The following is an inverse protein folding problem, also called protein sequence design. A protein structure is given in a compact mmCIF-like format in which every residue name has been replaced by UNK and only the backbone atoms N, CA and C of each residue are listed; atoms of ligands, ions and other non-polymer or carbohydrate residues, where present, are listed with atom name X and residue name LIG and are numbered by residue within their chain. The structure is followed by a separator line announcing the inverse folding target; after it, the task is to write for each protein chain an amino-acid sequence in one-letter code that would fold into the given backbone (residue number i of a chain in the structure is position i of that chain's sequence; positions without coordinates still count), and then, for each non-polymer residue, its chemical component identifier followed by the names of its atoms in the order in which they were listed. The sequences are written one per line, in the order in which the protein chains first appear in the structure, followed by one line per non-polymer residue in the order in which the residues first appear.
data_IF_009658397697
#
_entry.id   IF_009658397697
#
_cell.length_a   1.000
_cell.length_b   1.000
_cell.length_c   1.000
_cell.angle_alpha   90.00
_cell.angle_beta   90.00
_cell.angle_gamma   90.00
#
_symmetry.space_group_name_H-M   'P 1'
#
loop_
_entity.id
_entity.type
_entity.pdbx_description
1 polymer ?
#
# COMPACT_ATOMS: atom_id res chain seq x y z
N UNK A 1 2.06 -26.17 -4.68
CA UNK A 1 1.72 -26.34 -6.38
C UNK A 1 -0.06 -26.51 -6.38
N UNK A 2 -0.67 -26.50 -4.79
CA UNK A 2 -2.65 -26.71 -5.48
C UNK A 2 -3.05 -25.35 -5.38
N UNK A 3 -2.67 -24.42 -5.21
CA UNK A 3 -3.49 -23.01 -5.02
C UNK A 3 -3.46 -22.88 -6.64
N UNK A 4 -2.63 -22.40 -7.28
CA UNK A 4 -2.95 -22.19 -9.12
C UNK A 4 -3.52 -22.99 -9.78
N UNK A 5 -3.94 -24.41 -9.42
CA UNK A 5 -4.66 -24.92 -9.97
C UNK A 5 -6.40 -24.62 -9.58
N UNK A 6 -6.01 -24.65 -8.33
CA UNK A 6 -7.75 -23.95 -7.96
C UNK A 6 -8.36 -22.62 -8.12
N UNK A 7 -7.30 -21.95 -8.66
CA UNK A 7 -7.24 -20.15 -9.02
C UNK A 7 -7.63 -20.44 -10.38
N UNK A 8 -7.05 -21.40 -11.53
CA UNK A 8 -7.46 -21.65 -12.51
C UNK A 8 -8.94 -22.10 -13.59
N UNK A 9 -9.33 -22.72 -12.35
CA UNK A 9 -11.23 -23.12 -12.25
C UNK A 9 -11.70 -21.58 -11.89
N UNK A 10 -11.42 -20.47 -10.81
CA UNK A 10 -12.57 -19.68 -10.15
C UNK A 10 -12.49 -18.50 -11.40
N UNK A 11 -13.80 -18.08 -11.84
CA UNK A 11 -14.43 -17.43 -13.02
C UNK A 11 -15.11 -16.62 -12.24
N UNK A 12 -14.54 -15.47 -11.72
CA UNK A 12 -15.52 -14.02 -10.72
C UNK A 12 -15.03 -14.35 -9.05
N UNK A 13 -14.04 -14.47 -8.74
CA UNK A 13 -13.55 -14.29 -7.54
C UNK A 13 -13.05 -12.57 -7.49
N UNK A 14 -13.74 -12.28 -5.93
CA UNK A 14 -13.77 -11.09 -5.66
C UNK A 14 -12.83 -11.23 -4.63
N UNK A 15 -12.18 -11.97 -3.68
CA UNK A 15 -11.16 -11.86 -2.76
C UNK A 15 -10.75 -13.48 -2.89
N UNK A 16 -9.09 -12.97 -2.55
CA UNK A 16 -8.41 -13.57 -2.59
C UNK A 16 -7.27 -13.14 -1.33
N UNK A 17 -7.03 -14.22 -0.13
CA UNK A 17 -6.08 -14.31 0.76
C UNK A 17 -5.26 -15.06 0.37
N UNK A 18 -4.17 -14.98 0.73
CA UNK A 18 -3.08 -16.11 0.80
C UNK A 18 -1.84 -15.82 2.17
N UNK A 19 -1.82 -16.69 2.51
CA UNK A 19 -0.98 -16.70 4.01
C UNK A 19 0.34 -17.65 3.91
N UNK A 20 1.49 -17.03 4.65
CA UNK A 20 2.45 -18.06 5.47
C UNK A 20 2.42 -19.56 4.61
N UNK A 21 3.19 -19.64 3.38
CA UNK A 21 4.04 -20.42 2.99
C UNK A 21 3.13 -21.26 1.09
N UNK A 22 2.08 -20.23 1.22
CA UNK A 22 1.38 -20.11 -0.51
C UNK A 22 2.76 -19.54 -0.55
N UNK A 23 3.03 -20.36 -2.05
CA UNK A 23 3.92 -19.79 -2.88
C UNK A 23 3.68 -19.27 -4.20
N UNK A 24 2.90 -17.89 -4.02
CA UNK A 24 2.79 -16.90 -5.26
C UNK A 24 3.68 -16.49 -6.15
N UNK A 25 3.80 -16.39 -6.83
CA UNK A 25 4.88 -15.98 -7.85
C UNK A 25 4.34 -14.70 -8.61
N UNK A 26 4.71 -14.38 -9.44
CA UNK A 26 4.27 -13.24 -10.76
C UNK A 26 3.49 -14.01 -11.87
N UNK A 27 4.44 -15.54 -12.02
CA UNK A 27 3.18 -15.95 -12.41
C UNK A 27 1.71 -16.80 -12.26
N UNK A 28 1.82 -16.98 -11.10
CA UNK A 28 0.75 -16.84 -10.39
C UNK A 28 -0.44 -16.14 -10.37
N UNK A 29 0.35 -14.54 -10.10
CA UNK A 29 -0.85 -13.59 -10.04
C UNK A 29 -1.38 -12.80 -11.57
N UNK A 30 -0.09 -12.95 -12.34
CA UNK A 30 -0.72 -12.67 -13.42
C UNK A 30 -1.85 -13.48 -14.03
N UNK A 31 -1.77 -14.78 -13.81
CA UNK A 31 -2.81 -15.52 -14.17
C UNK A 31 -4.66 -15.22 -13.40
N UNK A 32 -4.37 -14.34 -12.43
CA UNK A 32 -4.84 -14.51 -11.14
C UNK A 32 -6.07 -12.58 -12.15
N UNK A 33 -4.67 -12.09 -12.26
CA UNK A 33 -5.51 -11.11 -12.84
C UNK A 33 -6.16 -10.81 -14.09
N UNK A 34 -5.23 -11.98 -15.13
CA UNK A 34 -6.01 -12.52 -16.00
C UNK A 34 -7.85 -12.97 -16.37
N UNK A 35 -7.79 -13.83 -15.18
CA UNK A 35 -8.85 -14.76 -14.85
C UNK A 35 -10.27 -13.95 -14.07
N UNK A 36 -9.76 -13.47 -12.95
CA UNK A 36 -10.67 -12.66 -12.37
C UNK A 36 -10.42 -11.05 -12.11
N UNK A 37 -11.06 -10.14 -13.11
CA UNK A 37 -10.74 -8.78 -13.16
C UNK A 37 -11.67 -8.12 -12.09
N UNK A 38 -12.42 -9.07 -11.37
CA UNK A 38 -13.60 -8.63 -10.41
C UNK A 38 -13.06 -8.70 -9.25
N UNK A 39 -11.70 -8.62 -9.53
CA UNK A 39 -11.40 -8.98 -7.81
C UNK A 39 -11.40 -7.66 -6.82
N UNK A 40 -11.93 -7.36 -6.34
CA UNK A 40 -11.75 -6.37 -5.09
C UNK A 40 -10.80 -6.41 -3.60
N UNK A 41 -10.41 -7.35 -3.43
CA UNK A 41 -9.36 -7.78 -2.03
C UNK A 41 -9.10 -8.77 -1.72
N UNK A 42 -7.52 -8.21 -2.20
CA UNK A 42 -6.62 -9.57 -2.82
C UNK A 42 -5.44 -9.01 -1.40
N UNK A 43 -4.76 -9.99 -1.01
CA UNK A 43 -4.45 -10.38 0.17
C UNK A 43 -3.05 -11.63 0.05
N UNK A 44 -1.72 -11.05 0.42
CA UNK A 44 -0.44 -11.55 -0.10
C UNK A 44 0.88 -11.70 0.36
N UNK A 45 0.44 -11.93 2.11
CA UNK A 45 1.36 -12.16 2.94
C UNK A 45 2.74 -12.91 2.92
N UNK A 46 3.85 -12.29 3.07
CA UNK A 46 5.38 -12.78 3.07
C UNK A 46 5.30 -13.23 1.01
N UNK A 47 4.80 -12.88 0.61
CA UNK A 47 4.95 -13.36 -1.14
C UNK A 47 6.23 -12.65 -1.41
N UNK A 48 7.48 -12.98 -1.11
CA UNK A 48 8.07 -12.59 -1.49
C UNK A 48 8.88 -13.09 -3.22
N UNK A 49 8.02 -13.28 -3.21
CA UNK A 49 8.87 -13.81 -5.29
C UNK A 49 7.62 -12.92 -6.20
N UNK A 50 6.58 -12.49 -5.66
CA UNK A 50 5.97 -11.69 -6.43
C UNK A 50 6.66 -9.70 -6.38
N UNK A 51 6.43 -9.28 -7.77
CA UNK A 51 7.19 -8.14 -7.90
C UNK A 51 6.20 -7.39 -8.09
N UNK A 52 7.07 -6.01 -8.63
CA UNK A 52 6.21 -5.17 -9.03
C UNK A 52 5.61 -4.90 -10.24
N UNK A 53 6.03 -5.73 -11.61
CA UNK A 53 5.68 -5.91 -12.90
C UNK A 53 4.16 -6.83 -12.76
N UNK A 54 3.93 -7.96 -11.65
CA UNK A 54 3.04 -8.56 -11.64
C UNK A 54 2.21 -7.69 -10.80
N UNK A 55 2.41 -7.00 -9.71
CA UNK A 55 1.33 -6.14 -9.00
C UNK A 55 0.73 -4.98 -10.14
N UNK A 56 1.89 -4.69 -11.46
CA UNK A 56 1.34 -3.63 -12.26
C UNK A 56 -0.07 -4.41 -12.62
N UNK A 57 0.17 -5.59 -13.56
CA UNK A 57 -0.69 -6.04 -14.04
C UNK A 57 -1.57 -6.40 -13.08
N UNK A 58 -1.67 -6.81 -12.07
CA UNK A 58 -3.00 -6.96 -10.80
C UNK A 58 -3.64 -5.45 -11.05
N UNK A 59 -2.89 -4.69 -10.80
CA UNK A 59 -3.83 -3.34 -10.79
C UNK A 59 -4.49 -2.63 -12.26
N UNK A 60 -3.43 -2.92 -12.83
CA UNK A 60 -4.18 -2.90 -14.23
C UNK A 60 -5.16 -3.43 -14.59
N UNK A 61 -5.22 -4.91 -14.27
CA UNK A 61 -6.61 -5.49 -14.91
C UNK A 61 -7.61 -5.11 -13.99
N UNK A 62 -7.78 -5.50 -12.46
CA UNK A 62 -8.73 -5.35 -11.85
C UNK A 62 -8.85 -4.15 -10.85
N UNK A 63 -10.00 -3.66 -11.87
CA UNK A 63 -10.34 -2.20 -11.58
C UNK A 63 -11.03 -1.62 -10.75
N UNK A 64 -11.46 -2.97 -10.02
CA UNK A 64 -12.70 -2.53 -8.73
C UNK A 64 -11.63 -2.81 -7.52
N UNK A 65 -10.47 -3.07 -7.65
CA UNK A 65 -9.46 -3.33 -6.43
C UNK A 65 -9.75 -2.08 -5.32
N UNK A 66 -9.98 -2.61 -4.55
CA UNK A 66 -10.21 -1.55 -3.03
C UNK A 66 -9.76 -1.70 -1.54
N UNK A 67 -9.05 -2.99 -1.48
CA UNK A 67 -8.30 -3.82 -0.37
C UNK A 67 -6.92 -4.71 -0.93
N UNK A 68 -5.47 -4.12 -0.87
CA UNK A 68 -4.89 -4.50 -0.96
C UNK A 68 -3.84 -4.54 -0.01
N UNK A 69 -3.14 -5.92 0.30
CA UNK A 69 -2.19 -6.41 1.61
C UNK A 69 -0.81 -7.07 0.72
N UNK A 70 0.13 -6.45 1.07
CA UNK A 70 0.94 -7.19 0.73
C UNK A 70 2.17 -7.22 1.78
N UNK A 71 1.56 -7.54 3.42
CA UNK A 71 2.62 -7.53 3.92
C UNK A 71 3.52 -8.56 4.01
N UNK A 72 5.07 -8.53 4.05
CA UNK A 72 6.07 -8.76 4.02
C UNK A 72 6.33 -9.39 2.42
N UNK A 73 6.62 -8.62 1.54
CA UNK A 73 6.28 -8.39 -0.03
C UNK A 73 7.43 -7.57 -0.28
N UNK A 74 8.87 -8.63 0.12
CA UNK A 74 9.62 -7.85 0.30
C UNK A 74 10.65 -6.65 -1.45
N UNK A 75 9.93 -7.43 -2.15
CA UNK A 75 10.35 -7.17 -3.35
C UNK A 75 9.41 -5.96 -4.44
N UNK A 76 8.36 -5.51 -3.34
CA UNK A 76 7.38 -4.47 -3.32
C UNK A 76 8.32 -3.20 -3.61
N UNK A 77 8.09 -2.42 -4.12
CA UNK A 77 9.03 -1.24 -4.11
C UNK A 77 7.80 0.30 -4.14
N UNK A 78 6.82 0.03 -4.96
CA UNK A 78 5.71 0.94 -5.10
C UNK A 78 4.53 0.32 -6.23
N UNK A 79 3.03 0.81 -6.12
CA UNK A 79 2.11 0.41 -6.38
C UNK A 79 1.75 1.19 -7.80
N UNK A 80 2.14 1.25 -8.93
CA UNK A 80 1.76 2.04 -10.30
C UNK A 80 0.54 1.40 -11.33
N UNK A 81 0.28 1.96 -12.49
CA UNK A 81 -0.50 2.08 -13.06
C UNK A 81 -0.12 2.18 -14.07
N UNK A 82 0.08 1.89 -15.42
CA UNK A 82 0.15 2.56 -16.80
C UNK A 82 -0.14 4.32 -16.98
N UNK A 83 0.72 4.97 -17.22
CA UNK A 83 0.70 6.43 -17.82
C UNK A 83 -0.68 6.14 -18.88
N UNK A 84 -1.78 6.65 -18.51
CA UNK A 84 -2.84 6.46 -19.74
C UNK A 84 -2.80 7.64 -20.28
N UNK A 85 -3.48 8.25 -21.32
CA UNK A 85 -4.33 9.58 -21.88
C UNK A 85 -4.63 10.44 -20.56
N UNK A 86 -4.90 11.43 -20.50
CA UNK A 86 -5.05 12.52 -19.42
C UNK A 86 -6.72 12.74 -19.77
N UNK A 87 -7.01 12.54 -18.75
CA UNK A 87 -7.21 12.24 -17.49
C UNK A 87 -6.14 10.95 -16.46
N UNK A 88 -5.24 10.76 -16.08
CA UNK A 88 -4.14 9.24 -15.70
C UNK A 88 -5.63 8.33 -14.70
N UNK A 89 -5.67 7.47 -15.21
CA UNK A 89 -6.51 6.19 -14.36
C UNK A 89 -6.14 6.77 -12.88
N UNK A 90 -6.94 6.51 -11.71
CA UNK A 90 -6.54 6.61 -10.66
C UNK A 90 -7.12 4.63 -10.01
N UNK A 91 -6.37 4.48 -8.65
CA UNK A 91 -6.54 3.10 -8.25
C UNK A 91 -7.93 3.53 -7.30
N UNK A 92 -8.68 2.73 -7.53
CA UNK A 92 -9.72 2.50 -6.39
C UNK A 92 -9.52 2.20 -4.41
N UNK A 93 -8.23 2.00 -4.45
CA UNK A 93 -7.91 1.95 -3.16
C UNK A 93 -8.16 2.22 -2.21
N UNK A 94 -8.94 1.63 -1.49
CA UNK A 94 -9.01 2.37 -0.09
C UNK A 94 -8.60 1.42 1.38
N UNK A 95 -7.84 0.54 1.23
CA UNK A 95 -7.10 -0.06 2.29
C UNK A 95 -5.53 -0.62 1.51
N UNK A 96 -4.74 -0.26 1.99
CA UNK A 96 -2.92 -0.55 1.45
C UNK A 96 -2.78 -0.87 2.95
N UNK A 97 -2.23 -2.36 2.63
CA UNK A 97 -1.18 -2.62 3.59
C UNK A 97 0.41 -2.62 3.00
N UNK A 98 1.43 -2.40 3.52
CA UNK A 98 2.59 -2.54 3.37
C UNK A 98 3.84 -2.63 4.25
N UNK A 99 3.03 -3.48 5.23
CA UNK A 99 4.46 -3.47 6.48
C UNK A 99 5.19 -4.85 5.93
N UNK A 100 6.29 -4.43 6.50
CA UNK A 100 7.61 -4.84 5.89
C UNK A 100 8.12 -5.11 4.56
N UNK A 101 7.18 -4.17 3.62
CA UNK A 101 8.10 -4.34 2.50
C UNK A 101 9.37 -3.26 2.49
N UNK A 102 10.58 -3.95 2.63
CA UNK A 102 11.61 -3.00 2.56
C UNK A 102 12.29 -2.41 1.64
N UNK A 103 11.34 -2.66 0.33
CA UNK A 103 11.81 -1.94 -0.93
C UNK A 103 10.94 -0.72 -1.18
N UNK A 104 9.99 -0.27 0.00
CA UNK A 104 9.42 0.57 -0.45
C UNK A 104 10.38 1.99 -0.12
N UNK A 105 10.47 3.20 -0.97
CA UNK A 105 10.70 4.01 -0.36
C UNK A 105 10.00 5.43 -0.56
N UNK A 106 10.73 7.09 -0.35
CA UNK A 106 10.00 7.89 -0.37
C UNK A 106 9.40 8.11 -1.62
N UNK A 107 10.16 8.08 -2.95
CA UNK A 107 10.10 7.58 -4.70
C UNK A 107 8.37 6.74 -4.92
N UNK A 108 8.79 5.45 -4.45
CA UNK A 108 7.95 4.71 -4.10
C UNK A 108 6.53 5.03 -3.48
N UNK A 109 6.46 5.52 -2.39
CA UNK A 109 5.39 5.95 -1.32
C UNK A 109 4.59 7.05 -2.64
N UNK A 110 5.59 8.01 -3.06
CA UNK A 110 4.76 9.36 -3.93
C UNK A 110 4.54 8.75 -5.33
N UNK A 111 4.89 7.89 -5.40
CA UNK A 111 3.92 6.98 -6.91
C UNK A 111 2.56 6.54 -6.39
N UNK A 112 2.74 5.75 -5.36
CA UNK A 112 1.32 5.31 -4.49
C UNK A 112 0.73 6.27 -3.94
N UNK A 113 0.70 7.00 -3.23
CA UNK A 113 -0.36 8.07 -2.82
C UNK A 113 -0.49 9.07 -4.52
N UNK A 114 -0.29 9.25 -5.29
CA UNK A 114 -0.47 10.04 -6.61
C UNK A 114 -1.66 9.00 -7.26
N UNK A 115 -1.53 7.69 -7.02
CA UNK A 115 -2.00 6.77 -7.82
C UNK A 115 -3.16 6.24 -7.06
N UNK A 116 -3.76 6.57 -5.55
CA UNK A 116 -4.62 6.08 -5.19
C UNK A 116 -4.92 6.94 -3.93
N UNK A 117 -5.89 7.88 -4.72
CA UNK A 117 -6.54 9.00 -4.17
C UNK A 117 -7.75 8.93 -3.15
N UNK A 118 -7.90 7.52 -2.92
CA UNK A 118 -9.24 7.29 -2.06
C UNK A 118 -8.67 7.02 -0.68
N UNK A 119 -7.53 6.19 -0.52
CA UNK A 119 -7.18 5.94 0.57
C UNK A 119 -7.72 5.80 1.71
N UNK A 120 -8.17 5.25 2.62
CA UNK A 120 -8.71 5.22 3.88
C UNK A 120 -7.41 5.01 4.87
N UNK A 121 -7.05 3.92 4.60
CA UNK A 121 -6.21 3.07 5.44
C UNK A 121 -4.42 2.57 4.77
N UNK A 122 -3.49 3.23 5.41
CA UNK A 122 -2.43 2.89 4.90
C UNK A 122 -1.60 2.39 5.70
N UNK A 123 -0.52 1.41 5.97
CA UNK A 123 -0.03 1.02 6.94
C UNK A 123 1.62 0.50 6.30
N UNK A 124 2.40 1.05 6.83
CA UNK A 124 3.77 1.47 6.35
C UNK A 124 5.08 1.07 7.29
N UNK A 125 4.41 -0.06 8.22
CA UNK A 125 4.88 -0.20 9.19
C UNK A 125 6.22 -1.10 9.04
N UNK A 126 7.79 -0.84 9.65
CA UNK A 126 9.23 -1.33 9.33
C UNK A 126 9.50 -0.95 8.22
N UNK A 127 8.51 -0.02 6.88
CA UNK A 127 9.34 0.12 5.43
C UNK A 127 10.82 1.23 6.07
N UNK A 128 11.71 0.77 6.27
CA UNK A 128 12.75 2.02 7.54
C UNK A 128 13.29 3.29 6.22
N UNK A 129 13.12 2.70 4.85
CA UNK A 129 13.43 3.77 4.02
C UNK A 129 12.18 4.63 3.66
N UNK A 130 11.42 4.94 4.11
CA UNK A 130 10.22 6.03 4.66
C UNK A 130 11.05 6.83 5.36
N UNK A 131 11.30 8.55 4.74
CA UNK A 131 11.27 9.44 5.69
C UNK A 131 10.19 10.48 5.58
N UNK A 132 10.61 11.63 6.14
CA UNK A 132 9.60 12.21 5.95
C UNK A 132 9.38 13.14 4.72
N UNK A 133 10.32 13.12 3.54
CA UNK A 133 10.44 13.70 2.31
C UNK A 133 9.96 13.07 1.32
N UNK A 134 8.58 11.31 1.79
CA UNK A 134 8.04 10.58 1.31
C UNK A 134 6.55 11.13 1.95
N UNK A 135 6.76 10.68 3.59
CA UNK A 135 5.47 11.12 4.04
C UNK A 135 4.62 12.88 3.92
N UNK A 136 5.31 13.55 3.61
CA UNK A 136 4.86 15.11 3.29
C UNK A 136 4.11 15.23 1.71
N UNK A 137 3.92 14.15 0.93
CA UNK A 137 2.96 13.88 -0.01
C UNK A 137 1.83 13.16 -0.07
N UNK A 138 1.16 13.01 1.44
CA UNK A 138 0.32 11.84 1.96
C UNK A 138 -1.37 12.95 2.18
N UNK A 139 -0.78 14.02 2.53
CA UNK A 139 -1.78 15.13 3.01
C UNK A 139 -2.28 15.58 1.58
N UNK A 140 -1.68 15.90 0.84
CA UNK A 140 -1.95 16.51 -0.76
C UNK A 140 -2.88 15.65 -1.57
N UNK A 141 -2.75 13.94 -1.94
CA UNK A 141 -2.87 13.23 -2.82
C UNK A 141 -3.92 12.25 -2.11
N UNK A 142 -4.07 12.06 -0.65
CA UNK A 142 -5.16 11.46 0.08
C UNK A 142 -6.04 11.88 1.34
N UNK A 143 -6.45 12.89 0.59
CA UNK A 143 -6.70 14.00 2.22
C UNK A 143 -8.24 13.41 2.89
N UNK A 144 -8.82 11.93 2.13
CA UNK A 144 -9.77 11.01 2.94
C UNK A 144 -9.05 9.82 3.86
N UNK A 145 -7.87 10.16 4.47
CA UNK A 145 -6.65 9.09 4.86
C UNK A 145 -7.77 9.25 6.67
N UNK A 146 -7.78 8.16 6.85
CA UNK A 146 -8.67 7.81 8.24
C UNK A 146 -7.22 7.07 9.02
N UNK A 147 -6.75 6.48 9.08
CA UNK A 147 -5.64 5.33 9.34
C UNK A 147 -4.12 5.50 8.73
N UNK A 148 -2.61 5.69 9.50
CA UNK A 148 -2.10 5.14 9.04
C UNK A 148 -1.18 4.95 9.87
N UNK A 149 -0.07 3.76 9.66
CA UNK A 149 0.95 3.81 10.78
C UNK A 149 2.45 3.88 10.28
N UNK A 150 3.12 4.77 10.55
CA UNK A 150 4.44 4.53 10.41
C UNK A 150 5.55 3.98 11.91
N UNK A 151 5.33 3.21 12.07
CA UNK A 151 5.35 2.37 13.04
C UNK A 151 6.35 1.95 12.65
N UNK A 152 7.82 1.89 13.55
CA UNK A 152 9.34 1.27 13.21
C UNK A 152 10.04 1.93 11.98
N UNK A 153 9.03 3.01 11.37
CA UNK A 153 10.29 4.24 10.27
C UNK A 153 11.04 5.23 11.11
N UNK A 154 12.16 4.08 11.40
CA UNK A 154 13.51 5.30 12.05
C UNK A 154 13.79 6.72 11.70
N UNK A 155 13.46 6.86 9.94
CA UNK A 155 13.47 7.73 9.67
C UNK A 155 12.27 8.97 9.65
N UNK A 156 11.37 8.71 10.71
CA UNK A 156 10.46 10.07 10.38
C UNK A 156 10.90 10.66 11.81
N UNK A 157 10.31 11.85 11.20
CA UNK A 157 10.91 12.71 12.42
C UNK A 157 9.34 13.82 12.76
N UNK A 158 9.52 14.60 14.07
CA UNK A 158 8.43 15.61 13.89
C UNK A 158 7.80 16.24 12.88
N UNK A 159 8.96 16.78 12.04
CA UNK A 159 8.87 16.99 10.41
C UNK A 159 7.56 16.48 9.52
N UNK A 160 7.46 15.61 9.56
CA UNK A 160 6.62 14.42 9.08
C UNK A 160 5.11 14.27 9.99
N UNK A 161 5.48 14.36 11.02
CA UNK A 161 3.94 14.46 11.80
C UNK A 161 3.59 16.26 11.49
N UNK A 162 4.42 16.69 11.20
CA UNK A 162 3.42 18.71 11.28
C UNK A 162 3.29 18.46 9.52
N UNK A 163 3.43 17.73 8.94
CA UNK A 163 3.00 17.55 7.12
C UNK A 163 1.39 16.41 7.37
N UNK A 164 1.43 15.55 8.38
CA UNK A 164 0.40 14.66 8.59
C UNK A 164 -0.93 15.68 8.87
N UNK A 165 -0.54 16.75 10.02
CA UNK A 165 -1.24 17.46 10.50
C UNK A 165 -2.17 18.24 9.55
N UNK A 166 -1.93 18.10 8.06
CA UNK A 166 -2.70 19.02 6.94
C UNK A 166 -3.88 17.88 6.83
N UNK A 167 -3.80 16.49 7.31
CA UNK A 167 -4.71 15.75 7.25
C UNK A 167 -6.57 16.42 7.92
N UNK A 168 -5.99 17.11 9.01
CA UNK A 168 -6.55 17.71 10.26
C UNK A 168 -7.51 16.56 10.52
N UNK A 169 -9.09 16.74 10.79
CA UNK A 169 -9.76 15.91 11.29
C UNK A 169 -10.62 14.65 10.60
N UNK A 170 -9.75 14.12 9.64
CA UNK A 170 -9.92 13.15 9.03
C UNK A 170 -9.31 12.16 9.05
N UNK A 171 -8.04 12.33 9.68
CA UNK A 171 -7.01 11.39 10.16
C UNK A 171 -7.59 11.28 11.94
N UNK A 172 -7.77 10.18 11.83
CA UNK A 172 -8.47 9.45 13.39
C UNK A 172 -7.29 8.20 13.96
N UNK A 173 -6.48 7.89 13.18
CA UNK A 173 -5.94 7.17 13.81
C UNK A 173 -4.36 7.25 13.01
N UNK A 174 -3.21 7.33 14.14
CA UNK A 174 -1.92 7.54 13.81
C UNK A 174 -0.95 6.95 14.75
N UNK A 175 -0.23 6.14 14.37
CA UNK A 175 1.00 4.68 15.02
C UNK A 175 2.23 5.55 14.39
N UNK A 176 2.99 6.13 15.40
CA UNK A 176 4.64 6.02 15.03
C UNK A 176 5.65 5.67 16.86
N UNK A 177 4.76 4.55 16.25
CA UNK A 177 5.46 3.78 18.01
C UNK A 177 6.68 3.28 17.07
N UNK A 178 7.43 3.57 17.88
CA UNK A 178 9.23 2.79 17.67
C UNK A 178 10.17 3.97 17.07
N UNK A 179 8.96 5.31 16.58
CA UNK A 179 9.98 5.94 15.45
C UNK A 179 10.79 7.25 16.87
N UNK A 180 12.06 6.62 16.72
CA UNK A 180 12.67 7.27 17.47
C UNK A 180 13.42 8.63 17.48
N UNK A 181 12.80 8.87 16.54
CA UNK A 181 13.00 10.43 15.93
C UNK A 181 11.85 11.20 16.42
N UNK A 182 10.82 10.51 16.24
CA UNK A 182 9.18 11.40 16.99
C UNK A 182 9.05 12.02 18.31
N UNK A 183 8.97 13.16 18.75
CA UNK A 183 8.81 13.48 19.90
C UNK A 183 7.74 14.12 20.72
N UNK A 184 7.59 14.52 21.52
CA UNK A 184 5.73 15.17 22.06
C UNK A 184 5.79 16.49 21.49
N UNK A 185 6.62 17.18 21.25
CA UNK A 185 6.65 18.39 20.04
C UNK A 185 6.13 17.84 19.03
N UNK A 186 6.49 17.22 18.09
CA UNK A 186 5.25 16.60 16.87
C UNK A 186 3.63 16.16 17.57
N UNK A 187 3.76 15.27 18.49
CA UNK A 187 2.67 15.17 18.62
C UNK A 187 1.60 15.77 18.91
N UNK A 188 2.33 16.94 19.52
CA UNK A 188 1.37 18.23 19.97
C UNK A 188 0.61 18.57 18.61
N UNK A 189 1.33 18.91 17.85
CA UNK A 189 0.80 19.16 16.34
C UNK A 189 -0.20 18.03 15.45
N UNK A 190 -0.11 17.22 16.09
CA UNK A 190 -1.28 15.92 15.31
C UNK A 190 -2.57 16.19 16.42
N UNK A 191 -2.32 16.05 17.63
CA UNK A 191 -3.29 16.04 18.63
C UNK A 191 -4.28 17.47 19.33
N UNK A 192 -4.66 17.85 17.96
CA UNK A 192 -5.23 19.11 17.52
C UNK A 192 -6.52 19.00 17.47
#
# INVERSE_FOLDING_TARGET
RCIVRRLCSAQNLRKVSLSDGAWMTDKGLLMLARRCPELTNVQLHGCSAVSDSALFELVTRATNLNHLDLTGCVKISCVSVTPGPEPPRRLLLQYLDLTDCAAVDDGGLRVIVRNCPQLVYLYLRRCTKITDAGIKFIPSFCSGLRELSVSDCMQVTDFGLYELAKLGATLRYLSVAKCVRVSDAGLKVIAR
#
